data_IF_633780425465
#
_entry.id   IF_633780425465
#
_cell.length_a   1.000
_cell.length_b   1.000
_cell.length_c   1.000
_cell.angle_alpha   90.00
_cell.angle_beta   90.00
_cell.angle_gamma   90.00
#
_symmetry.space_group_name_H-M   'P 1'
#
loop_
_entity.id
_entity.type
_entity.pdbx_description
1 polymer ?
#
# COMPACT_ATOMS: atom_id res chain seq x y z
N UNK A 1 11.92 -2.68 23.42
CA UNK A 1 11.30 -3.61 23.36
C UNK A 1 9.82 -4.17 22.81
N UNK A 2 9.57 -4.73 21.98
CA UNK A 2 10.07 -5.16 20.67
C UNK A 2 10.00 -3.73 19.54
N UNK A 3 10.56 -3.90 18.37
CA UNK A 3 10.14 -4.60 17.29
C UNK A 3 11.04 -4.87 15.94
N UNK A 4 11.52 -5.52 15.86
CA UNK A 4 11.91 -6.39 14.28
C UNK A 4 10.82 -6.14 13.73
N UNK A 5 11.18 -5.60 12.94
CA UNK A 5 10.57 -5.13 11.50
C UNK A 5 8.81 -4.60 11.38
N UNK A 6 8.96 -3.50 11.14
CA UNK A 6 7.48 -2.75 10.94
C UNK A 6 6.99 -3.22 9.86
N UNK A 7 5.62 -3.90 9.08
CA UNK A 7 5.50 -4.61 8.01
C UNK A 7 4.71 -3.65 7.34
N UNK A 8 4.86 -3.73 6.32
CA UNK A 8 4.46 -2.67 5.05
C UNK A 8 3.58 -3.74 3.91
N UNK A 9 2.64 -3.52 3.27
CA UNK A 9 2.00 -4.81 2.79
C UNK A 9 1.62 -3.68 0.90
N UNK A 10 2.28 -3.48 0.10
CA UNK A 10 1.99 -3.26 -0.98
C UNK A 10 0.72 -4.18 -1.59
N UNK A 11 -0.42 -3.32 -2.09
CA UNK A 11 -1.09 -4.10 -2.58
C UNK A 11 -1.32 -3.62 -4.34
N UNK A 12 -1.53 -4.86 -5.02
CA UNK A 12 -1.35 -4.76 -6.04
C UNK A 12 0.23 -4.49 -6.95
N UNK A 13 0.99 -4.66 -5.99
CA UNK A 13 2.49 -4.51 -6.19
C UNK A 13 3.02 -3.97 -7.99
N UNK A 14 1.93 -5.07 -8.77
CA UNK A 14 2.14 -4.78 -10.29
C UNK A 14 4.42 -4.83 -10.87
N UNK A 15 4.92 -3.75 -11.11
CA UNK A 15 6.14 -3.81 -11.31
C UNK A 15 6.94 -3.85 -10.14
N UNK A 16 6.40 -3.22 -9.00
CA UNK A 16 7.37 -3.34 -7.63
C UNK A 16 6.98 -2.14 -6.93
N UNK A 17 5.97 -0.99 -7.61
CA UNK A 17 5.79 0.03 -7.16
C UNK A 17 4.91 0.50 -5.98
N UNK A 18 5.30 0.82 -5.24
CA UNK A 18 5.97 1.67 -4.58
C UNK A 18 6.79 0.06 -4.00
N UNK A 19 6.46 -1.05 -3.49
CA UNK A 19 7.19 -1.46 -2.52
C UNK A 19 8.37 -2.23 -2.92
N UNK A 20 8.90 -2.49 -3.77
CA UNK A 20 10.19 -2.74 -3.97
C UNK A 20 11.37 -1.50 -3.37
N UNK A 21 10.84 -0.38 -4.15
CA UNK A 21 11.29 1.16 -3.87
C UNK A 21 11.73 1.39 -2.10
N UNK A 22 10.44 0.86 -1.87
CA UNK A 22 10.56 1.14 0.02
C UNK A 22 10.93 0.07 0.93
N UNK A 23 11.38 -1.04 0.00
CA UNK A 23 12.35 -2.22 0.77
C UNK A 23 13.62 -1.56 0.75
N UNK A 24 14.13 -1.51 -0.61
CA UNK A 24 15.53 -0.92 -0.97
C UNK A 24 15.79 0.29 -0.19
N UNK A 25 15.22 1.34 0.01
CA UNK A 25 15.52 2.59 0.90
C UNK A 25 15.14 2.49 2.66
N UNK A 26 14.17 1.27 2.90
CA UNK A 26 14.46 1.34 4.06
C UNK A 26 14.40 -0.43 5.07
N UNK A 27 15.79 -1.16 4.55
CA UNK A 27 15.98 -2.09 5.41
C UNK A 27 15.76 -2.55 6.70
N UNK A 28 15.37 -1.49 7.68
CA UNK A 28 14.74 -1.44 8.74
C UNK A 28 13.09 -2.23 9.16
N UNK A 29 12.57 -2.05 7.58
CA UNK A 29 11.01 -2.67 7.00
C UNK A 29 11.11 -3.79 6.67
N UNK A 30 9.97 -5.05 7.11
CA UNK A 30 9.76 -6.12 6.58
C UNK A 30 8.87 -5.63 5.38
N UNK A 31 8.81 -5.81 4.31
CA UNK A 31 8.02 -5.30 3.08
C UNK A 31 7.74 -6.45 2.21
N UNK A 32 6.06 -6.64 2.67
CA UNK A 32 4.77 -7.70 1.65
C UNK A 32 4.18 -6.63 0.77
N UNK A 33 4.97 -8.01 -1.19
CA UNK A 33 4.40 -7.58 -2.23
C UNK A 33 3.28 -8.26 -2.40
N UNK A 34 1.94 -8.15 -2.82
CA UNK A 34 0.70 -8.48 -3.23
C UNK A 34 0.19 -8.30 -4.60
N UNK A 35 0.12 -9.49 -5.02
CA UNK A 35 0.23 -9.55 -6.39
C UNK A 35 -0.06 -11.01 -6.90
N UNK A 36 -1.76 -11.10 -7.92
CA UNK A 36 -2.12 -12.25 -8.02
C UNK A 36 -1.72 -12.41 -9.74
N UNK A 37 -1.28 -11.82 -10.26
CA UNK A 37 -0.79 -12.50 -11.67
C UNK A 37 0.64 -13.08 -11.68
N UNK A 38 0.71 -14.41 -11.68
CA UNK A 38 1.85 -15.15 -11.88
C UNK A 38 2.89 -14.68 -12.73
N UNK A 39 3.16 -14.23 -13.75
CA UNK A 39 4.25 -13.43 -14.82
C UNK A 39 4.54 -12.30 -13.66
N UNK A 40 3.40 -11.59 -13.17
CA UNK A 40 4.23 -10.49 -12.59
C UNK A 40 5.04 -10.75 -10.66
N UNK A 41 4.64 -11.80 -10.44
CA UNK A 41 5.11 -12.55 -9.34
C UNK A 41 6.30 -12.93 -9.70
N UNK A 42 6.92 -13.70 -10.68
CA UNK A 42 7.76 -13.83 -10.90
C UNK A 42 8.86 -12.99 -11.57
N UNK A 43 7.90 -11.75 -12.27
CA UNK A 43 9.33 -10.90 -12.66
C UNK A 43 9.71 -10.37 -10.81
N UNK A 44 8.82 -10.01 -9.82
CA UNK A 44 9.46 -9.19 -8.39
C UNK A 44 10.08 -9.90 -7.86
N UNK A 45 10.20 -11.37 -7.87
CA UNK A 45 10.99 -12.67 -8.18
C UNK A 45 12.28 -12.16 -8.16
N UNK A 46 12.24 -11.81 -9.58
CA UNK A 46 13.67 -11.38 -10.49
C UNK A 46 13.97 -10.38 -9.93
N UNK A 47 13.58 -9.00 -9.76
CA UNK A 47 13.89 -8.16 -9.03
C UNK A 47 14.57 -8.20 -7.90
N UNK A 48 13.44 -8.98 -6.66
CA UNK A 48 14.33 -9.19 -5.54
C UNK A 48 15.79 -9.60 -4.98
N UNK A 49 15.68 -10.65 -6.15
CA UNK A 49 17.01 -11.75 -6.28
C UNK A 49 17.89 -10.43 -7.01
N UNK A 50 18.02 -10.19 -8.06
CA UNK A 50 18.98 -9.09 -8.70
C UNK A 50 19.48 -7.91 -7.64
N UNK A 51 18.18 -7.37 -6.67
CA UNK A 51 19.32 -6.30 -5.85
C UNK A 51 19.25 -6.65 -4.78
N UNK A 52 19.17 -8.10 -4.67
CA UNK A 52 19.55 -8.75 -3.00
C UNK A 52 18.88 -8.02 -1.68
N UNK A 53 17.64 -8.06 -1.95
CA UNK A 53 16.41 -7.42 -1.36
C UNK A 53 16.41 -8.54 0.14
N UNK A 54 17.20 -8.60 0.91
CA UNK A 54 16.16 -9.85 2.13
C UNK A 54 15.19 -9.42 3.02
N UNK A 55 14.68 -8.06 3.08
CA UNK A 55 13.53 -7.66 3.66
C UNK A 55 12.02 -7.55 2.48
N UNK A 56 12.04 -8.70 2.10
CA UNK A 56 10.66 -8.78 0.98
C UNK A 56 10.23 -10.25 1.02
N UNK A 57 8.93 -10.10 1.19
CA UNK A 57 8.52 -11.30 0.95
C UNK A 57 6.88 -10.94 0.03
N UNK A 58 7.00 -11.82 -1.64
CA UNK A 58 6.01 -11.85 -2.47
C UNK A 58 4.58 -13.02 -1.83
N UNK A 59 3.57 -12.51 -2.40
CA UNK A 59 2.18 -12.83 -1.99
C UNK A 59 1.81 -13.09 -3.64
N UNK A 60 1.71 -14.32 -3.95
CA UNK A 60 0.96 -14.51 -5.22
C UNK A 60 -0.52 -14.74 -5.02
N UNK A 61 -1.42 -13.53 -4.43
CA UNK A 61 -2.30 -13.16 -4.35
C UNK A 61 -3.22 -12.00 -4.29
N UNK A 62 -4.78 -12.00 -4.27
CA UNK A 62 -5.12 -11.16 -3.72
C UNK A 62 -5.61 -9.89 -2.68
N UNK A 63 -5.75 -8.88 -2.70
CA UNK A 63 -5.68 -8.52 -0.81
C UNK A 63 -6.90 -9.16 0.07
N UNK A 64 -8.16 -9.67 -0.96
CA UNK A 64 -8.90 -10.37 -0.17
C UNK A 64 -8.50 -11.51 0.39
N UNK A 65 -7.23 -12.28 0.04
CA UNK A 65 -7.46 -13.67 0.04
C UNK A 65 -6.30 -13.31 1.06
N UNK A 66 -5.57 -12.52 1.47
CA UNK A 66 -4.59 -12.26 2.78
C UNK A 66 -5.19 -11.73 4.05
N UNK A 67 -7.01 -11.55 4.19
CA UNK A 67 -8.01 -11.13 5.28
C UNK A 67 -7.35 -12.81 6.06
N UNK A 68 -7.10 -12.24 7.71
CA UNK A 68 -6.90 -13.15 8.52
C UNK A 68 -4.95 -14.07 8.43
N UNK A 69 -4.85 -13.60 7.51
CA UNK A 69 -3.26 -14.14 7.28
C UNK A 69 -2.06 -13.25 8.02
N UNK A 70 -2.40 -11.66 8.47
CA UNK A 70 -1.75 -10.64 8.91
C UNK A 70 -2.15 -9.22 9.06
N UNK A 71 -1.79 -8.49 9.57
CA UNK A 71 -2.02 -7.42 9.31
C UNK A 71 -0.58 -6.28 9.47
N UNK A 72 -0.45 -5.46 7.98
CA UNK A 72 0.05 -4.52 8.28
C UNK A 72 0.56 -3.18 8.53
N UNK A 73 1.34 -2.59 9.33
CA UNK A 73 1.69 -1.24 9.90
C UNK A 73 1.16 0.15 8.93
N UNK A 74 1.87 -0.33 7.65
CA UNK A 74 1.15 0.45 6.20
C UNK A 74 0.88 -0.35 5.48
N UNK A 75 -0.30 0.02 4.88
CA UNK A 75 -0.86 -0.89 3.53
C UNK A 75 -0.78 0.53 2.59
N UNK A 76 -0.04 -0.06 1.26
CA UNK A 76 0.15 0.89 0.33
C UNK A 76 -0.45 0.46 -0.93
N UNK A 77 -0.95 1.18 -1.98
CA UNK A 77 -1.48 0.84 -2.75
C UNK A 77 -1.06 2.28 -4.12
N UNK A 78 -0.75 1.55 -5.55
CA UNK A 78 -0.55 2.57 -6.82
C UNK A 78 -1.43 2.21 -7.81
N UNK A 79 -2.11 3.21 -8.45
CA UNK A 79 -3.11 2.69 -9.71
C UNK A 79 -3.53 1.69 -9.54
N UNK A 80 -4.03 0.65 -8.19
CA UNK A 80 -4.74 -0.47 -8.07
C UNK A 80 -6.76 -0.14 -8.27
N UNK A 81 -7.31 0.66 -7.76
CA UNK A 81 -8.42 1.50 -7.79
C UNK A 81 -8.94 2.41 -7.80
N UNK A 82 -10.12 3.17 -7.47
CA UNK A 82 -10.99 4.21 -7.01
C UNK A 82 -10.68 4.00 -5.16
N UNK A 83 -10.74 5.29 -4.69
CA UNK A 83 -10.54 4.56 -3.34
C UNK A 83 -11.83 4.42 -2.48
N UNK A 84 -13.09 3.93 -2.91
CA UNK A 84 -14.14 3.51 -1.69
C UNK A 84 -13.97 1.96 -2.36
N UNK A 85 -13.43 1.55 -3.63
CA UNK A 85 -13.08 -0.12 -3.82
C UNK A 85 -11.81 -0.65 -3.11
N UNK A 86 -10.97 0.56 -3.13
CA UNK A 86 -9.48 0.24 -2.18
C UNK A 86 -9.63 0.23 -0.86
N UNK A 87 -10.82 1.05 0.27
CA UNK A 87 -10.73 1.05 1.51
C UNK A 87 -11.46 -0.37 1.44
N UNK A 88 -12.42 -0.66 0.64
CA UNK A 88 -12.67 -1.96 1.30
C UNK A 88 -12.32 -3.13 1.22
N UNK A 89 -11.09 -3.45 -0.14
CA UNK A 89 -10.14 -4.67 -0.54
C UNK A 89 -9.40 -4.31 1.03
N UNK A 90 -8.33 -3.34 1.22
CA UNK A 90 -7.41 -3.41 2.16
C UNK A 90 -7.96 -3.32 3.96
N UNK A 91 -8.93 -2.42 4.17
CA UNK A 91 -9.25 -2.05 5.20
C UNK A 91 -8.81 -3.32 6.52
N UNK A 92 -9.32 -4.81 6.26
CA UNK A 92 -9.02 -5.64 7.01
C UNK A 92 -7.65 -6.01 7.00
N UNK A 93 -6.62 -5.49 6.57
CA UNK A 93 -5.40 -5.97 6.56
C UNK A 93 -4.42 -4.63 7.07
N UNK A 94 -4.90 -3.44 7.49
CA UNK A 94 -4.36 -2.66 8.28
C UNK A 94 -4.76 -3.15 9.55
N UNK A 95 -3.35 -3.04 10.02
CA UNK A 95 -3.80 -3.04 11.81
C UNK A 95 -4.07 -2.12 12.52
N UNK A 96 -3.92 -2.62 13.61
CA UNK A 96 -4.45 -1.19 14.95
C UNK A 96 -3.68 0.05 14.83
N UNK A 97 -4.14 1.13 14.16
CA UNK A 97 -2.97 2.48 14.62
C UNK A 97 -2.31 2.17 12.98
N UNK A 98 -2.57 1.44 12.60
CA UNK A 98 -2.26 1.53 11.16
C UNK A 98 -2.51 2.25 10.04
N UNK A 99 -2.16 2.50 8.67
CA UNK A 99 -2.56 3.41 7.58
C UNK A 99 -2.97 2.59 6.22
N UNK A 100 -3.78 3.19 5.76
CA UNK A 100 -3.18 3.19 4.18
C UNK A 100 -3.15 3.92 3.70
N UNK A 101 -1.66 4.22 2.94
CA UNK A 101 -1.07 4.79 1.92
C UNK A 101 -0.84 4.87 0.60
N UNK A 102 -2.59 6.00 -0.13
CA UNK A 102 -2.50 5.17 -1.55
C UNK A 102 -1.82 6.38 -2.56
N UNK A 103 -1.15 6.12 -3.74
CA UNK A 103 -0.75 7.18 -4.27
C UNK A 103 -1.97 7.14 -5.52
N UNK A 104 -2.55 8.55 -5.37
CA UNK A 104 -2.96 9.01 -6.78
C UNK A 104 -3.24 10.03 -7.45
N UNK A 105 -3.84 10.18 -8.30
CA UNK A 105 -3.98 11.79 -9.12
C UNK A 105 -4.55 12.68 -8.39
N UNK A 106 -5.19 14.52 -9.28
CA UNK A 106 -5.22 15.28 -9.06
C UNK A 106 -6.88 15.36 -9.29
N UNK A 107 -7.61 14.37 -8.81
CA UNK A 107 -9.00 13.99 -8.60
C UNK A 107 -9.49 13.65 -7.20
N UNK A 108 -8.55 13.53 -6.12
CA UNK A 108 -8.18 12.71 -4.85
C UNK A 108 -8.90 13.49 -4.05
N UNK A 109 -9.67 15.01 -4.04
CA UNK A 109 -10.10 15.50 -3.07
C UNK A 109 -11.76 14.72 -3.30
N UNK A 110 -12.15 14.54 -4.66
CA UNK A 110 -13.63 13.78 -5.24
C UNK A 110 -13.42 12.36 -4.98
N UNK A 111 -12.37 11.79 -5.09
CA UNK A 111 -12.59 10.17 -5.16
C UNK A 111 -12.56 9.68 -3.09
N UNK A 112 -11.97 11.03 -2.61
CA UNK A 112 -12.18 11.04 -0.85
C UNK A 112 -13.47 11.17 -0.43
N UNK A 113 -14.32 12.15 -1.35
CA UNK A 113 -15.86 12.55 -0.57
C UNK A 113 -16.22 11.27 -1.19
N UNK A 114 -16.22 10.80 -2.15
CA UNK A 114 -17.29 9.08 -3.16
C UNK A 114 -16.91 8.37 -1.98
N UNK A 115 -15.72 8.34 -1.87
CA UNK A 115 -15.47 7.28 -0.39
C UNK A 115 -15.78 7.48 1.19
N UNK A 116 -16.35 8.52 1.48
CA UNK A 116 -16.67 9.38 2.90
C UNK A 116 -17.76 7.95 3.56
N UNK A 117 -18.69 6.87 2.89
CA UNK A 117 -19.28 5.83 3.34
C UNK A 117 -18.30 5.18 4.09
N UNK A 118 -17.35 4.89 3.22
CA UNK A 118 -16.64 3.08 2.93
C UNK A 118 -15.70 3.97 4.24
N UNK A 119 -14.97 5.17 4.58
CA UNK A 119 -13.99 5.29 5.47
C UNK A 119 -14.87 5.56 6.59
N UNK A 120 -16.12 6.07 6.94
CA UNK A 120 -16.74 5.84 8.08
C UNK A 120 -16.70 4.46 8.60
N UNK A 121 -17.51 3.30 7.55
CA UNK A 121 -17.85 2.22 7.96
C UNK A 121 -16.54 1.30 8.65
N UNK A 122 -15.28 1.45 8.21
CA UNK A 122 -14.08 0.98 8.64
C UNK A 122 -13.39 2.09 9.16
N UNK A 123 -13.74 2.64 10.01
CA UNK A 123 -13.29 3.83 11.08
C UNK A 123 -11.84 4.09 10.64
N UNK A 124 -11.63 4.55 9.36
CA UNK A 124 -10.71 5.48 8.74
C UNK A 124 -10.92 7.19 9.07
N UNK A 125 -9.96 7.86 8.88
CA UNK A 125 -9.81 9.16 8.68
C UNK A 125 -8.56 9.46 7.81
N UNK A 126 -9.39 10.20 6.80
CA UNK A 126 -8.34 9.97 5.26
C UNK A 126 -7.99 11.89 5.67
N UNK A 127 -6.72 11.93 5.25
CA UNK A 127 -5.92 12.95 4.85
C UNK A 127 -5.45 13.06 3.44
N UNK A 128 -5.41 14.53 3.05
CA UNK A 128 -4.70 14.47 1.67
C UNK A 128 -3.67 15.21 2.04
N UNK A 129 -2.37 14.54 1.14
CA UNK A 129 -1.05 15.35 1.07
C UNK A 129 -0.61 15.43 -0.44
N UNK A 130 -0.62 16.60 -1.03
CA UNK A 130 0.05 17.08 -2.21
C UNK A 130 1.77 17.15 -2.24
N UNK A 131 2.32 16.75 -2.88
CA UNK A 131 3.01 16.27 -2.84
C UNK A 131 4.04 16.67 -4.94
N UNK A 132 4.61 17.68 -4.83
CA UNK A 132 5.40 17.85 -6.06
C UNK A 132 6.23 17.29 -7.00
N UNK A 133 6.16 16.84 -7.71
CA UNK A 133 7.11 16.15 -8.29
C UNK A 133 8.58 17.20 -8.61
N UNK A 134 9.13 16.33 -8.22
CA UNK A 134 10.94 16.42 -8.77
C UNK A 134 11.60 17.06 -9.66
N UNK A 135 10.62 16.16 -11.07
CA UNK A 135 11.12 16.10 -12.78
C UNK A 135 10.29 16.56 -13.13
N UNK A 136 8.44 17.13 -12.93
CA UNK A 136 7.56 17.32 -13.88
C UNK A 136 6.75 18.77 -12.85
N UNK A 137 6.30 19.68 -13.90
CA UNK A 137 5.36 20.33 -13.32
C UNK A 137 4.03 20.51 -12.54
N UNK A 138 4.37 18.68 -12.35
CA UNK A 138 2.64 18.27 -11.94
C UNK A 138 3.25 18.02 -10.41
N UNK A 139 1.63 18.21 -9.42
CA UNK A 139 2.10 17.07 -8.50
C UNK A 139 1.67 16.00 -8.11
N UNK A 140 1.94 15.18 -7.89
CA UNK A 140 1.09 13.73 -6.71
C UNK A 140 0.42 14.05 -5.76
N UNK A 141 -0.50 13.03 -5.28
CA UNK A 141 -0.86 13.26 -4.23
C UNK A 141 -1.40 11.60 -3.40
N UNK A 142 -1.13 11.81 -2.53
CA UNK A 142 -0.84 10.62 -1.42
C UNK A 142 -2.07 11.01 -0.15
N UNK A 143 -3.13 10.16 0.19
CA UNK A 143 -3.82 9.59 0.58
C UNK A 143 -3.64 8.73 1.98
N UNK A 144 -3.47 9.66 3.12
CA UNK A 144 -3.03 8.59 4.25
C UNK A 144 -4.73 8.27 5.20
N UNK A 145 -5.20 7.05 4.78
CA UNK A 145 -6.63 6.55 5.71
C UNK A 145 -5.61 5.62 7.21
N UNK A 146 -5.94 6.49 8.30
CA UNK A 146 -5.24 6.35 9.44
C UNK A 146 -6.56 5.63 10.35
N UNK A 147 -6.35 4.62 10.69
CA UNK A 147 -7.17 3.89 11.38
C UNK A 147 -7.34 4.40 12.46
N UNK A 148 -8.47 5.25 13.02
CA UNK A 148 -9.12 5.43 14.65
C UNK A 148 -9.70 4.70 15.32
N UNK A 149 -10.34 3.53 15.07
CA UNK A 149 -10.52 2.49 16.14
C UNK A 149 -10.09 0.98 15.94
#
# INVERSE_FOLDING_TARGET
PRREGREVLDVGSGSGLPGIVIAACRPDLHVHLAEPMARRVEWLEDVVDNLGLDNVTIHQARAEELRGKGKADAVTARAVANMSKLVRMTSKLIAPGGSLVALKGRRTPIEVEEASAELRRHHLRAEIHEVPSIMEDESTYIVVCTRVR
#
